data_IF_322448266328
#
_entry.id   IF_322448266328
#
_cell.length_a   1.000
_cell.length_b   1.000
_cell.length_c   1.000
_cell.angle_alpha   90.00
_cell.angle_beta   90.00
_cell.angle_gamma   90.00
#
_symmetry.space_group_name_H-M   'P 1'
#
loop_
_entity.id
_entity.type
_entity.pdbx_description
1 polymer ?
#
# COMPACT_ATOMS: atom_id res chain seq x y z
N UNK A 1 -17.71 17.07 -9.53
CA UNK A 1 -16.83 17.36 -8.11
C UNK A 1 -16.09 16.18 -8.17
N UNK A 2 -14.60 16.62 -7.73
CA UNK A 2 -13.60 15.81 -7.76
C UNK A 2 -13.65 14.14 -6.55
N UNK A 3 -13.40 13.38 -7.11
CA UNK A 3 -14.01 12.44 -6.23
C UNK A 3 -12.30 12.63 -5.15
N UNK A 4 -12.67 12.63 -4.15
CA UNK A 4 -11.34 12.53 -3.50
C UNK A 4 -11.41 10.63 -3.02
N UNK A 5 -10.31 10.18 -3.57
CA UNK A 5 -9.62 8.55 -3.21
C UNK A 5 -8.89 8.81 -2.00
N UNK A 6 -10.03 7.84 -1.19
CA UNK A 6 -9.09 7.81 0.07
C UNK A 6 -7.70 7.75 0.45
N UNK A 7 -6.81 7.56 1.20
CA UNK A 7 -5.29 7.30 1.66
C UNK A 7 -5.60 5.68 2.52
N UNK A 8 -4.46 4.86 2.29
CA UNK A 8 -4.52 3.78 2.79
C UNK A 8 -2.78 3.27 3.22
N UNK A 9 -2.61 3.30 4.37
CA UNK A 9 -0.91 3.00 4.59
C UNK A 9 -0.77 1.82 3.83
N UNK A 10 0.04 1.82 3.06
CA UNK A 10 0.83 0.26 2.89
C UNK A 10 1.37 -0.76 3.55
N UNK A 11 1.67 -0.43 4.88
CA UNK A 11 1.76 -1.29 6.59
C UNK A 11 0.54 -2.02 6.67
N UNK A 12 -0.75 -1.32 5.88
CA UNK A 12 -2.19 -1.98 6.71
C UNK A 12 -2.50 -2.89 5.21
N UNK A 13 -1.71 -3.37 4.41
CA UNK A 13 -1.95 -4.04 3.45
C UNK A 13 -1.06 -5.63 4.00
N UNK A 14 0.01 -5.18 4.69
CA UNK A 14 1.04 -6.36 5.32
C UNK A 14 0.76 -7.16 6.16
N UNK A 15 -0.72 -6.76 7.08
CA UNK A 15 -1.68 -7.23 8.11
C UNK A 15 -2.97 -7.75 7.46
N UNK A 16 -3.67 -8.60 8.21
CA UNK A 16 -5.25 -8.93 8.42
C UNK A 16 -5.92 -7.83 8.13
N UNK A 17 -6.98 -7.64 7.52
CA UNK A 17 -7.29 -9.32 6.54
C UNK A 17 -6.62 -9.15 5.19
N UNK A 18 -5.60 -8.32 4.68
CA UNK A 18 -5.11 -8.27 3.08
C UNK A 18 -3.97 -9.46 3.40
N UNK A 19 -3.28 -9.29 3.95
CA UNK A 19 -2.15 -10.64 4.47
C UNK A 19 -1.37 -10.03 2.98
N UNK A 20 -0.91 -9.61 2.46
CA UNK A 20 0.13 -9.39 1.42
C UNK A 20 1.67 -9.44 1.95
N UNK A 21 2.48 -10.20 1.11
CA UNK A 21 3.52 -10.37 1.26
C UNK A 21 4.13 -8.90 1.40
N UNK A 22 5.79 -8.66 1.80
CA UNK A 22 5.88 -7.48 0.94
C UNK A 22 6.44 -7.56 -0.35
N UNK A 23 7.02 -8.69 -1.05
CA UNK A 23 7.85 -8.58 -2.48
C UNK A 23 5.79 -8.66 -3.30
N UNK A 24 4.54 -8.83 -2.56
CA UNK A 24 3.48 -8.55 -3.93
C UNK A 24 3.17 -7.43 -3.73
N UNK A 25 3.51 -6.97 -2.55
CA UNK A 25 2.85 -5.35 -2.19
C UNK A 25 3.65 -4.30 -3.18
N UNK A 26 5.42 -4.52 -3.34
CA UNK A 26 5.69 -4.12 -3.67
C UNK A 26 5.82 -4.10 -5.70
N UNK A 27 5.50 -5.66 -5.89
CA UNK A 27 5.15 -5.65 -7.03
C UNK A 27 3.80 -5.02 -8.13
N UNK A 28 2.85 -4.72 -7.25
CA UNK A 28 1.40 -4.04 -6.96
C UNK A 28 1.93 -2.44 -7.43
N UNK A 29 2.90 -2.14 -6.45
CA UNK A 29 2.89 -0.77 -6.21
C UNK A 29 4.42 -0.02 -7.09
N UNK A 30 4.79 -0.95 -7.95
CA UNK A 30 5.81 -0.96 -8.63
C UNK A 30 7.20 -0.08 -8.13
N UNK A 31 7.06 -0.78 -6.87
CA UNK A 31 8.16 -0.02 -6.12
C UNK A 31 9.52 -1.39 -5.72
N UNK A 32 10.39 -1.13 -4.87
CA UNK A 32 11.03 -2.55 -4.57
C UNK A 32 10.88 -2.79 -3.17
N UNK A 33 10.82 -4.56 -2.49
CA UNK A 33 10.78 -5.03 -1.46
C UNK A 33 11.44 -4.15 -0.27
N UNK A 34 12.37 -3.18 -0.48
CA UNK A 34 13.30 -2.72 0.60
C UNK A 34 12.26 -1.09 0.78
N UNK A 35 11.74 -0.67 -0.03
CA UNK A 35 10.91 0.42 0.34
C UNK A 35 9.71 0.02 0.86
N UNK A 36 8.79 -1.46 0.84
CA UNK A 36 8.04 -1.55 1.45
C UNK A 36 8.42 -1.80 3.11
N UNK A 37 9.41 -2.38 2.89
CA UNK A 37 10.30 -3.09 4.04
C UNK A 37 10.35 -1.57 5.40
N UNK A 38 11.21 -0.76 4.57
CA UNK A 38 11.10 0.71 5.23
C UNK A 38 9.50 1.50 5.47
N UNK A 39 8.94 1.30 5.22
CA UNK A 39 7.55 1.73 5.51
C UNK A 39 6.72 0.84 6.48
N UNK A 40 7.21 -0.56 6.47
CA UNK A 40 6.42 -1.26 7.30
C UNK A 40 7.30 -1.00 8.99
N UNK A 41 8.87 -0.77 9.03
CA UNK A 41 9.26 -0.63 10.04
C UNK A 41 9.51 1.58 10.41
N UNK A 42 8.95 2.21 9.80
CA UNK A 42 8.52 2.99 10.13
C UNK A 42 10.02 4.44 9.81
N UNK A 43 10.41 3.29 8.76
CA UNK A 43 11.97 4.55 8.64
C UNK A 43 11.80 5.73 7.51
N UNK A 44 10.62 5.34 6.74
CA UNK A 44 10.26 6.08 5.48
C UNK A 44 8.52 6.31 5.37
N UNK A 45 8.35 7.60 5.34
CA UNK A 45 7.27 7.84 5.04
C UNK A 45 6.53 7.71 3.51
N UNK A 46 4.88 6.90 3.23
CA UNK A 46 5.23 7.11 2.05
C UNK A 46 4.27 8.17 1.31
N UNK A 47 4.38 8.35 0.07
CA UNK A 47 3.75 9.71 -0.77
C UNK A 47 2.32 9.79 -0.80
N UNK A 48 1.47 10.66 -1.21
CA UNK A 48 0.08 10.75 -1.18
C UNK A 48 -0.37 9.72 -1.83
N UNK A 49 0.59 9.65 -3.24
CA UNK A 49 -0.05 9.29 -4.24
C UNK A 49 0.32 7.27 -4.06
N UNK A 50 1.13 7.07 -3.86
CA UNK A 50 1.34 5.45 -3.22
C UNK A 50 -0.11 5.13 -2.30
N UNK A 51 -0.30 6.43 -1.18
CA UNK A 51 -1.23 5.79 -0.51
C UNK A 51 -3.01 5.67 -1.15
N UNK A 52 -2.82 6.43 -1.93
CA UNK A 52 -4.45 6.72 -2.72
C UNK A 52 -4.23 5.24 -3.54
N UNK A 53 -3.01 4.69 -3.73
CA UNK A 53 -3.24 3.96 -4.97
C UNK A 53 -3.23 2.36 -3.87
N UNK A 54 -2.33 2.23 -2.59
CA UNK A 54 -2.75 1.54 -1.67
C UNK A 54 -4.02 1.07 -1.48
N UNK A 55 -5.08 2.06 -1.40
CA UNK A 55 -6.50 2.36 -1.21
C UNK A 55 -7.12 1.18 -2.08
N UNK A 56 -6.81 1.67 -3.61
CA UNK A 56 -7.32 0.93 -4.83
C UNK A 56 -7.17 -0.65 -5.17
N UNK A 57 -5.70 -0.52 -4.30
CA UNK A 57 -5.12 -2.22 -4.31
C UNK A 57 -6.09 -3.15 -3.26
N UNK A 58 -6.37 -2.29 -2.02
CA UNK A 58 -7.31 -2.78 -1.28
C UNK A 58 -8.69 -3.31 -1.82
N UNK A 59 -9.23 -2.31 -2.64
CA UNK A 59 -10.33 -2.41 -3.31
C UNK A 59 -10.86 -3.25 -4.26
N UNK A 60 -9.80 -3.97 -4.93
CA UNK A 60 -9.49 -4.64 -5.68
C UNK A 60 -9.43 -6.20 -5.11
N UNK A 61 -9.04 -6.24 -4.12
CA UNK A 61 -8.53 -7.48 -3.48
C UNK A 61 -9.59 -7.69 -2.50
N UNK A 62 -10.78 -6.54 -2.69
CA UNK A 62 -11.90 -7.44 -1.80
C UNK A 62 -12.89 -7.57 -3.16
N UNK A 63 -12.86 -7.53 -4.00
CA UNK A 63 -13.65 -7.63 -5.39
C UNK A 63 -13.19 -9.01 -5.73
#
# INVERSE_FOLDING_TARGET
MITKIPELHPKDLLFPPYNLSADNLAALLGVSKYTVESWRYNRRSPQTAIKKLCYLVSEKLKS
#
